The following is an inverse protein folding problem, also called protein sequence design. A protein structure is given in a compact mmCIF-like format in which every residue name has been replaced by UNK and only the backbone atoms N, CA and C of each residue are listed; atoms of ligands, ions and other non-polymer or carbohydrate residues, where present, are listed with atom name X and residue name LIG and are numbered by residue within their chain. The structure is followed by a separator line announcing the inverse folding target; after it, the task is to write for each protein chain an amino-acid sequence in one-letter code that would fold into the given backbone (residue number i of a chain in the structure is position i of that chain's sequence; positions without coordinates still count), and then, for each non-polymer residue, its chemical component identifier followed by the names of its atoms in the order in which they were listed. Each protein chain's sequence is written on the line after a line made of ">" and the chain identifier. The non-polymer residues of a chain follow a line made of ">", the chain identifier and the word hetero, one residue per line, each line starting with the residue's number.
data_IF_539910676664
#
_entry.id   IF_539910676664
#
_cell.length_a   1.000
_cell.length_b   1.000
_cell.length_c   1.000
_cell.angle_alpha   90.00
_cell.angle_beta   90.00
_cell.angle_gamma   90.00
#
_symmetry.space_group_name_H-M   'P 1'
#
loop_
_entity.id
_entity.type
_entity.pdbx_description
1 polymer ?
#
# COMPACT_ATOMS: atom_id res chain seq x y z
N UNK A 1 16.10 12.40 2.06
CA UNK A 1 15.03 12.03 2.07
C UNK A 1 13.96 11.62 1.18
N UNK A 2 13.14 10.63 1.78
CA UNK A 2 12.10 9.88 1.00
C UNK A 2 11.35 10.02 0.83
N UNK A 3 10.91 10.18 -1.33
CA UNK A 3 9.99 10.39 -1.38
C UNK A 3 8.68 10.02 -1.26
N UNK A 4 7.52 10.64 -1.14
CA UNK A 4 6.53 10.45 -0.48
C UNK A 4 5.87 9.29 -1.80
N UNK A 5 5.85 8.88 -3.16
CA UNK A 5 5.15 7.98 -3.50
C UNK A 5 6.36 7.16 -4.07
N UNK A 6 6.21 5.87 -4.87
CA UNK A 6 6.73 5.36 -5.63
C UNK A 6 6.62 4.40 -7.01
N UNK A 7 6.93 4.43 -8.23
CA UNK A 7 6.08 4.05 -9.10
C UNK A 7 6.18 2.48 -8.32
N UNK A 8 4.88 1.39 -8.99
CA UNK A 8 5.11 -0.15 -8.81
C UNK A 8 6.51 -0.66 -8.60
N UNK A 9 7.07 -0.56 -9.60
CA UNK A 9 8.84 -1.63 -9.55
C UNK A 9 9.68 -1.27 -8.64
N UNK A 10 9.45 0.17 -7.93
CA UNK A 10 10.29 0.70 -7.42
C UNK A 10 9.97 0.62 -6.31
N UNK A 11 8.45 -0.03 -5.80
CA UNK A 11 7.78 -0.36 -4.50
C UNK A 11 7.69 -1.50 -4.48
N UNK A 12 7.71 -2.40 -5.31
CA UNK A 12 7.76 -3.93 -5.29
C UNK A 12 8.97 -4.04 -4.76
N UNK A 13 10.11 -3.84 -5.48
CA UNK A 13 11.50 -3.59 -5.26
C UNK A 13 11.95 -3.23 -3.35
N UNK A 14 11.28 -2.17 -2.95
CA UNK A 14 11.36 -1.97 -1.92
C UNK A 14 11.10 -2.27 -0.94
N UNK A 15 9.64 -3.10 -1.45
CA UNK A 15 8.82 -3.79 -0.22
C UNK A 15 9.65 -5.56 0.40
N UNK A 16 10.60 -5.81 -1.07
CA UNK A 16 10.80 -7.29 -1.22
C UNK A 16 9.45 -7.97 -2.09
N UNK A 17 8.65 -7.76 -2.48
CA UNK A 17 7.13 -8.65 -2.75
C UNK A 17 7.62 -8.01 -4.77
N UNK A 18 6.62 -9.02 -5.51
CA UNK A 18 6.51 -8.85 -6.68
C UNK A 18 5.32 -7.69 -7.13
N UNK A 19 5.91 -7.44 -8.34
CA UNK A 19 5.09 -6.51 -8.64
C UNK A 19 3.49 -6.89 -9.21
N UNK A 20 3.50 -7.55 -9.67
CA UNK A 20 2.09 -8.24 -9.87
C UNK A 20 1.31 -8.42 -8.49
N UNK A 21 1.85 -8.81 -7.24
CA UNK A 21 1.18 -8.82 -6.08
C UNK A 21 0.63 -7.96 -5.50
N UNK A 22 1.30 -6.32 -5.68
CA UNK A 22 1.04 -5.24 -5.50
C UNK A 22 -0.36 -4.47 -6.31
N UNK A 23 -0.32 -5.27 -7.68
CA UNK A 23 -1.70 -4.88 -8.62
C UNK A 23 -2.22 -5.16 -8.53
N UNK A 24 -2.08 -6.88 -7.88
CA UNK A 24 -3.29 -7.78 -7.88
C UNK A 24 -4.60 -7.54 -6.67
N UNK A 25 -3.40 -7.06 -5.85
CA UNK A 25 -4.27 -6.51 -4.29
C UNK A 25 -4.77 -5.16 -4.35
N UNK A 26 -4.85 -4.46 -5.50
CA UNK A 26 -5.07 -2.87 -5.41
C UNK A 26 -6.95 -3.34 -5.07
N UNK A 27 -7.65 -2.54 -4.39
CA UNK A 27 -8.88 -2.58 -4.30
C UNK A 27 -9.06 -4.03 -3.01
N UNK A 28 -8.37 -4.51 -2.63
CA UNK A 28 -8.19 -5.63 -2.08
C UNK A 28 -7.83 -5.99 -0.55
N UNK A 29 -6.14 -5.81 -0.85
CA UNK A 29 -5.24 -5.49 0.44
C UNK A 29 -4.75 -3.59 0.62
N UNK A 30 -4.77 -3.50 -0.61
CA UNK A 30 -4.67 -1.54 -0.88
C UNK A 30 -5.55 -0.63 -1.16
N UNK A 31 -5.95 0.32 -0.61
CA UNK A 31 -7.03 1.33 -0.60
C UNK A 31 -6.46 2.40 -1.30
N UNK A 32 -7.49 2.95 -2.58
CA UNK A 32 -7.02 3.79 -3.38
C UNK A 32 -7.12 5.29 -2.80
N UNK A 33 -6.60 6.18 -2.89
CA UNK A 33 -6.16 7.28 -1.73
C UNK A 33 -5.34 7.36 -0.72
N UNK A 34 -5.18 6.23 0.33
CA UNK A 34 -4.56 5.70 1.36
C UNK A 34 -2.76 5.10 0.93
N UNK A 35 -2.70 3.50 0.07
CA UNK A 35 -1.57 2.81 -0.29
C UNK A 35 -1.41 3.14 -1.72
N UNK A 36 -2.14 3.75 -2.00
CA UNK A 36 -1.85 3.78 -3.87
C UNK A 36 -2.55 5.10 -4.63
N UNK A 37 -2.32 5.49 -5.58
CA UNK A 37 -2.70 6.89 -6.19
C UNK A 37 -2.89 6.08 -7.60
N UNK A 38 -4.22 7.15 -8.13
CA UNK A 38 -3.85 6.77 -9.88
C UNK A 38 -3.95 8.17 -10.56
N UNK A 39 -3.29 9.17 -10.73
CA UNK A 39 -3.52 10.20 -11.26
C UNK A 39 -3.82 10.48 -12.64
N UNK A 40 -4.91 11.33 -12.72
CA UNK A 40 -5.66 11.56 -14.10
C UNK A 40 -4.92 11.29 -15.28
N UNK A 41 -5.02 11.22 -16.07
CA UNK A 41 -4.27 10.75 -17.31
C UNK A 41 -3.02 10.12 -17.32
N UNK A 42 -2.45 9.83 -16.11
CA UNK A 42 -1.35 8.94 -16.58
C UNK A 42 -1.71 7.66 -15.82
N UNK A 43 -1.63 6.85 -16.78
CA UNK A 43 -1.88 5.09 -16.59
C UNK A 43 -0.87 4.53 -15.45
N UNK A 44 -0.48 5.09 -14.58
CA UNK A 44 0.55 4.48 -13.34
C UNK A 44 0.25 4.75 -11.96
N UNK A 45 0.28 3.67 -11.47
CA UNK A 45 -0.15 3.24 -10.15
C UNK A 45 1.43 4.06 -9.11
N UNK A 46 1.02 4.57 -8.77
CA UNK A 46 1.77 5.71 -7.17
C UNK A 46 1.19 4.81 -6.32
N UNK A 47 2.55 4.76 -5.53
CA UNK A 47 2.66 4.05 -4.08
C UNK A 47 2.59 4.58 -3.05
N UNK A 48 2.23 4.81 -1.93
CA UNK A 48 2.26 5.65 -1.05
C UNK A 48 3.64 4.96 0.33
N UNK A 49 4.65 5.56 -0.06
CA UNK A 49 5.77 5.10 0.58
C UNK A 49 5.39 4.58 2.53
N UNK A 50 5.20 5.58 2.79
CA UNK A 50 4.78 5.79 4.57
C UNK A 50 3.65 4.62 4.65
N UNK A 51 2.60 5.07 3.70
CA UNK A 51 1.18 3.45 4.14
C UNK A 51 1.58 2.18 3.89
N UNK A 52 2.52 2.24 3.11
CA UNK A 52 2.82 0.95 2.52
C UNK A 52 4.09 0.25 3.44
N UNK A 53 5.19 0.91 3.89
CA UNK A 53 5.76 0.50 5.00
C UNK A 53 5.03 0.37 6.72
N UNK A 54 3.84 1.01 6.88
CA UNK A 54 3.15 1.16 7.96
C UNK A 54 2.08 -0.44 7.50
N UNK A 55 1.83 -0.77 6.22
CA UNK A 55 1.46 -2.25 6.10
C UNK A 55 1.92 -3.29 6.68
N UNK A 56 3.62 -2.96 6.01
CA UNK A 56 4.26 -4.12 5.78
C UNK A 56 5.02 -4.44 7.49
N UNK A 57 5.17 -3.68 8.02
CA UNK A 57 5.60 -3.64 9.65
C UNK A 57 4.19 -4.20 10.74
N UNK A 58 2.63 -4.04 10.10
CA UNK A 58 1.47 -4.35 10.84
C UNK A 58 1.29 -3.30 11.27
N UNK A 59 1.36 -2.26 11.35
CA UNK A 59 1.21 -1.02 11.93
C UNK A 59 0.18 0.08 11.66
N UNK A 60 -0.33 -0.53 10.51
CA UNK A 60 -2.03 -0.43 10.08
C UNK A 60 -2.78 -0.61 11.43
N UNK A 61 -3.19 0.36 11.88
CA UNK A 61 -4.57 0.11 12.57
C UNK A 61 -5.72 -0.94 11.83
N UNK A 62 -6.20 -2.23 12.12
CA UNK A 62 -6.96 -2.77 12.09
C UNK A 62 -7.95 -1.99 12.58
N UNK A 63 -9.36 -1.58 11.85
CA UNK A 63 -10.14 -0.93 12.33
C UNK A 63 -10.99 -1.47 13.28
N UNK A 64 -10.26 -2.96 13.09
CA UNK A 64 -11.38 -4.27 14.05
C UNK A 64 -10.42 -4.74 14.97
N UNK A 65 -9.51 -4.29 15.15
CA UNK A 65 -8.66 -4.75 16.27
C UNK A 65 -9.39 -5.17 17.64
N UNK A 66 -10.25 -4.18 17.84
CA UNK A 66 -11.07 -3.79 18.96
C UNK A 66 -12.00 -5.00 19.32
N UNK A 67 -12.83 -5.91 18.35
CA UNK A 67 -13.46 -6.89 17.96
C UNK A 67 -12.90 -7.73 18.77
N UNK A 68 -11.71 -8.23 18.39
CA UNK A 68 -11.06 -9.45 18.70
C UNK A 68 -10.69 -9.84 19.49
N UNK A 69 -10.62 -8.78 20.72
CA UNK A 69 -10.49 -9.08 22.03
C UNK A 69 -11.15 -9.20 23.37
N UNK A 70 -12.58 -9.07 22.86
CA UNK A 70 -13.86 -9.67 23.35
C UNK A 70 -14.59 -11.46 23.34
N UNK A 71 -13.80 -11.85 22.72
CA UNK A 71 -14.00 -13.26 22.73
C UNK A 71 -12.74 -13.70 23.55
#
# INVERSE_FOLDING_TARGET
>A
MKPFCYSTSKMANYLGVSKDFLLKNKNKLFKKGIHYYEPYGIKKTLWNVTQMEKWITGKEENPFKEILNEL
#
